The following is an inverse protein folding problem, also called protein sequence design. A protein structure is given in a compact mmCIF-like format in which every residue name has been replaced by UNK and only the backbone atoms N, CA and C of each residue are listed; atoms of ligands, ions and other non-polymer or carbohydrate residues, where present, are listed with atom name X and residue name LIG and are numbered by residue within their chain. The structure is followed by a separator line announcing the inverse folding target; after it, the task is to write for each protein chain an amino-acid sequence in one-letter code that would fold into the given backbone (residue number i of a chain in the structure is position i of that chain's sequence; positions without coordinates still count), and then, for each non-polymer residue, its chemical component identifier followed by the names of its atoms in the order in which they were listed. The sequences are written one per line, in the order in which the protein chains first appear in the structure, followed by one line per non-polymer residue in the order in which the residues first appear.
data_IF_268252580031
#
_entry.id   IF_268252580031
#
_cell.length_a   1.000
_cell.length_b   1.000
_cell.length_c   1.000
_cell.angle_alpha   90.00
_cell.angle_beta   90.00
_cell.angle_gamma   90.00
#
_symmetry.space_group_name_H-M   'P 1'
#
loop_
_entity.id
_entity.type
_entity.pdbx_description
1 polymer ?
#
# COMPACT_ATOMS: atom_id res chain seq x y z
N UNK A 1 32.36 -11.59 10.97
CA UNK A 1 32.99 -10.44 10.04
C UNK A 1 34.27 -10.67 10.07
N UNK A 2 34.96 -10.92 11.02
CA UNK A 2 36.38 -10.95 11.41
C UNK A 2 37.42 -12.56 10.46
N UNK A 3 36.29 -13.48 9.69
CA UNK A 3 36.50 -14.60 9.05
C UNK A 3 36.06 -14.55 7.56
N UNK A 4 34.86 -13.69 6.83
CA UNK A 4 34.16 -13.41 5.98
C UNK A 4 35.06 -12.24 4.81
N UNK A 5 34.88 -12.76 3.88
CA UNK A 5 36.04 -11.98 2.72
C UNK A 5 34.74 -11.31 1.98
N UNK A 6 33.30 -11.30 2.21
CA UNK A 6 32.25 -10.00 1.50
C UNK A 6 31.66 -9.83 2.62
N UNK A 7 30.98 -8.89 3.13
CA UNK A 7 29.74 -8.50 3.93
C UNK A 7 28.49 -8.09 3.06
N UNK A 8 27.08 -8.99 3.28
CA UNK A 8 26.30 -8.53 2.04
C UNK A 8 24.91 -7.65 3.34
N UNK A 9 24.46 -6.88 2.61
CA UNK A 9 23.84 -5.78 3.57
C UNK A 9 22.56 -5.71 2.67
N UNK A 10 21.00 -6.87 3.24
CA UNK A 10 20.45 -7.30 2.64
C UNK A 10 19.07 -6.43 3.40
N UNK A 11 19.41 -5.57 3.88
CA UNK A 11 18.03 -4.78 4.53
C UNK A 11 16.96 -4.49 3.50
N UNK A 12 15.90 -4.28 4.22
CA UNK A 12 14.56 -3.47 3.14
C UNK A 12 15.50 -2.21 1.92
N UNK A 13 14.54 -2.31 1.20
CA UNK A 13 14.93 -1.09 -0.14
C UNK A 13 13.98 0.05 0.59
N UNK A 14 14.54 0.86 1.57
CA UNK A 14 13.87 1.98 2.09
C UNK A 14 14.78 2.35 2.41
N UNK A 15 14.76 4.19 2.84
CA UNK A 15 15.81 4.98 3.59
C UNK A 15 15.81 4.44 5.13
N UNK A 16 14.80 3.59 6.05
CA UNK A 16 15.13 3.26 6.89
C UNK A 16 16.29 1.73 6.91
N UNK A 17 16.00 0.99 6.47
CA UNK A 17 16.78 0.12 5.96
C UNK A 17 18.43 0.45 5.49
N UNK A 18 18.75 1.26 4.51
CA UNK A 18 19.47 1.87 4.20
C UNK A 18 20.81 2.26 5.29
N UNK A 19 20.05 3.25 6.45
CA UNK A 19 20.30 3.69 7.56
C UNK A 19 20.82 2.37 8.49
N UNK A 20 19.98 1.40 8.40
CA UNK A 20 20.20 0.21 9.04
C UNK A 20 22.08 0.02 8.62
N UNK A 21 21.34 -0.28 7.36
CA UNK A 21 22.90 -1.02 6.51
C UNK A 21 24.44 0.05 6.76
N UNK A 22 23.86 1.36 6.66
CA UNK A 22 24.83 2.64 6.94
C UNK A 22 25.19 2.14 8.55
N UNK A 23 24.17 1.93 9.39
CA UNK A 23 24.70 2.09 10.64
C UNK A 23 25.56 0.63 11.13
N UNK A 24 25.16 -0.32 10.70
CA UNK A 24 25.66 -1.67 10.66
C UNK A 24 27.28 -1.77 10.06
N UNK A 25 27.92 -0.73 9.12
CA UNK A 25 28.99 -0.88 8.34
C UNK A 25 29.61 0.11 9.17
N UNK A 26 29.31 1.69 10.26
CA UNK A 26 29.92 2.27 10.93
C UNK A 26 30.31 2.12 11.80
N UNK A 27 29.24 1.00 12.71
CA UNK A 27 29.12 0.28 14.57
C UNK A 27 30.32 -1.03 14.37
N UNK A 28 29.97 -1.63 13.19
CA UNK A 28 31.10 -3.24 12.94
C UNK A 28 32.40 -3.01 11.93
N UNK A 29 32.85 -1.61 11.91
CA UNK A 29 33.97 -1.61 10.98
C UNK A 29 34.76 -2.64 9.71
N UNK A 30 33.87 -3.27 9.25
CA UNK A 30 34.21 -4.62 8.25
C UNK A 30 35.43 -4.39 8.00
N UNK A 31 36.57 -5.67 8.42
CA UNK A 31 37.71 -5.40 6.70
C UNK A 31 37.27 -6.14 5.46
N UNK A 32 36.29 -6.92 5.87
CA UNK A 32 35.74 -7.23 4.46
C UNK A 32 35.39 -6.18 3.53
N UNK A 33 35.37 -6.94 2.33
CA UNK A 33 34.54 -5.78 1.22
C UNK A 33 33.10 -5.77 1.62
N UNK A 34 31.84 -4.66 1.59
CA UNK A 34 30.64 -4.77 2.16
C UNK A 34 29.91 -4.27 0.34
N UNK A 35 28.89 -4.91 0.38
CA UNK A 35 28.12 -4.81 -0.70
C UNK A 35 26.51 -4.66 -0.47
N UNK A 36 25.87 -3.58 -1.00
CA UNK A 36 24.41 -3.85 -0.51
C UNK A 36 23.62 -4.63 -1.79
N UNK A 37 22.52 -5.39 -0.97
CA UNK A 37 21.68 -5.97 -1.64
C UNK A 37 20.54 -5.75 -1.70
N UNK A 38 19.98 -5.52 -3.08
CA UNK A 38 18.38 -4.98 -2.90
C UNK A 38 17.42 -5.86 -3.74
N UNK A 39 16.28 -5.99 -3.13
CA UNK A 39 15.51 -6.76 -3.32
C UNK A 39 14.10 -6.69 -2.90
N UNK A 40 13.35 -6.57 -4.60
CA UNK A 40 11.86 -6.52 -3.85
C UNK A 40 10.88 -7.44 -3.27
N UNK A 41 11.36 -8.71 -3.81
CA UNK A 41 10.69 -10.26 -3.44
C UNK A 41 11.59 -11.11 -2.35
N UNK A 42 10.88 -12.11 -1.64
CA UNK A 42 12.12 -13.13 -1.36
C UNK A 42 11.86 -14.26 -1.82
N UNK A 43 12.32 -14.40 -3.04
CA UNK A 43 12.17 -15.51 -4.03
C UNK A 43 13.35 -15.94 -4.37
N UNK A 44 14.06 -17.06 -5.25
CA UNK A 44 15.18 -17.63 -5.62
C UNK A 44 15.67 -16.67 -6.67
N UNK A 45 15.11 -16.72 -7.88
CA UNK A 45 15.16 -15.69 -8.85
C UNK A 45 15.94 -14.18 -8.16
N UNK A 46 14.86 -13.68 -7.42
CA UNK A 46 15.17 -11.94 -7.03
C UNK A 46 16.59 -12.30 -5.89
N UNK A 47 16.63 -12.81 -5.20
CA UNK A 47 18.33 -13.28 -4.49
C UNK A 47 19.17 -12.62 -5.48
N UNK A 48 19.06 -14.31 -6.59
CA UNK A 48 20.48 -14.35 -7.50
C UNK A 48 20.50 -13.08 -8.43
N UNK A 49 19.48 -12.47 -9.00
CA UNK A 49 19.60 -11.28 -9.55
C UNK A 49 20.25 -10.12 -8.65
N UNK A 50 20.01 -9.92 -7.97
CA UNK A 50 20.55 -8.98 -6.43
C UNK A 50 21.90 -9.55 -6.09
N UNK A 51 22.06 -10.78 -6.26
CA UNK A 51 23.50 -11.35 -5.70
C UNK A 51 24.72 -10.64 -7.30
N UNK A 52 24.02 -11.05 -8.08
CA UNK A 52 24.85 -10.64 -9.70
C UNK A 52 24.81 -9.07 -9.65
N UNK A 53 24.13 -8.00 -9.34
CA UNK A 53 24.19 -6.70 -9.19
C UNK A 53 24.19 -6.06 -7.94
N UNK A 54 25.08 -6.25 -7.29
CA UNK A 54 24.73 -5.62 -5.77
C UNK A 54 25.61 -4.00 -6.39
N UNK A 55 25.26 -3.41 -5.02
CA UNK A 55 25.75 -1.87 -5.32
C UNK A 55 25.93 -1.40 -3.88
N UNK A 56 25.97 0.25 -3.71
CA UNK A 56 27.02 0.56 -2.77
C UNK A 56 25.86 0.91 -1.97
N UNK A 57 26.01 1.88 -0.33
CA UNK A 57 24.99 2.49 0.20
C UNK A 57 24.68 3.55 -0.37
N UNK A 58 23.14 3.65 -0.56
CA UNK A 58 22.96 5.44 -0.84
C UNK A 58 22.72 5.88 -0.10
N UNK A 59 23.91 6.93 0.04
CA UNK A 59 24.23 8.33 1.23
C UNK A 59 22.97 9.12 1.45
N UNK A 60 22.47 9.28 0.38
CA UNK A 60 21.47 10.53 -0.10
C UNK A 60 20.14 9.91 0.87
N UNK A 61 19.74 8.82 0.53
CA UNK A 61 18.51 7.86 1.67
C UNK A 61 18.76 7.76 3.21
N UNK A 62 20.32 7.82 3.32
CA UNK A 62 20.48 7.79 4.78
C UNK A 62 20.21 8.99 5.09
N UNK A 63 21.16 9.88 4.56
CA UNK A 63 20.70 11.72 4.96
C UNK A 63 19.55 11.81 5.02
N UNK A 64 18.37 11.26 4.07
CA UNK A 64 16.96 11.37 4.01
C UNK A 64 16.44 10.68 5.67
N UNK A 65 17.10 9.62 5.98
CA UNK A 65 16.63 9.35 7.18
C UNK A 65 16.86 9.82 8.36
N UNK A 66 18.14 10.32 8.27
CA UNK A 66 18.42 11.07 9.93
C UNK A 66 17.94 12.63 9.84
N UNK A 67 17.59 12.90 8.64
CA UNK A 67 16.75 14.49 8.96
C UNK A 67 15.28 13.89 9.16
N UNK A 68 15.24 13.07 9.03
CA UNK A 68 13.43 12.81 9.30
C UNK A 68 13.68 12.53 10.69
N UNK A 69 14.58 11.94 11.35
CA UNK A 69 14.56 10.88 13.02
C UNK A 69 14.43 12.80 13.98
N UNK A 70 15.81 13.44 12.89
CA UNK A 70 15.54 14.91 13.68
C UNK A 70 14.45 15.59 13.75
N UNK A 71 14.05 16.13 12.78
CA UNK A 71 12.51 16.59 12.97
C UNK A 71 11.53 16.17 13.52
N UNK A 72 11.44 14.38 13.39
CA UNK A 72 10.47 13.90 14.35
C UNK A 72 10.82 14.21 15.93
N UNK A 73 12.18 14.35 16.05
CA UNK A 73 12.27 14.82 17.54
C UNK A 73 12.24 16.26 17.96
N UNK A 74 12.04 17.28 17.14
CA UNK A 74 12.16 18.46 17.52
C UNK A 74 11.12 18.94 17.36
N UNK A 75 10.10 18.51 16.27
CA UNK A 75 8.61 18.47 16.32
C UNK A 75 7.83 18.15 17.54
N UNK A 76 8.12 16.61 18.13
CA UNK A 76 7.72 16.26 19.25
C UNK A 76 8.10 16.73 20.65
N UNK A 77 9.01 16.99 20.63
CA UNK A 77 9.73 17.69 21.63
C UNK A 77 9.17 19.32 22.00
N UNK A 78 8.99 20.03 21.12
CA UNK A 78 8.31 20.74 20.98
C UNK A 78 6.92 21.40 20.77
N UNK A 79 6.35 19.98 20.20
CA UNK A 79 4.47 20.59 20.28
C UNK A 79 4.13 19.48 21.94
N UNK A 80 4.51 18.40 22.11
CA UNK A 80 4.08 17.50 23.38
C UNK A 80 3.74 18.48 24.30
N UNK A 81 4.83 19.34 24.84
CA UNK A 81 4.52 20.39 25.99
C UNK A 81 3.43 21.29 25.74
N UNK A 82 3.41 21.74 24.81
CA UNK A 82 1.91 22.57 24.38
C UNK A 82 0.75 21.47 24.52
N UNK A 83 0.62 20.69 23.73
CA UNK A 83 -0.42 19.45 24.34
C UNK A 83 -1.09 19.21 25.30
N UNK A 84 0.44 19.15 26.48
CA UNK A 84 -0.06 19.39 27.75
C UNK A 84 -0.47 20.67 28.56
N UNK A 85 0.01 21.14 28.34
CA UNK A 85 -0.75 22.44 28.55
C UNK A 85 -2.01 23.01 28.31
N UNK A 86 -2.83 22.61 27.39
CA UNK A 86 -3.80 23.18 26.48
C UNK A 86 -4.71 21.97 26.25
N UNK A 87 -4.34 20.53 26.48
CA UNK A 87 -5.35 19.30 26.64
C UNK A 87 -4.99 18.35 27.63
N UNK A 88 -4.10 17.80 28.14
CA UNK A 88 -3.61 17.30 29.16
C UNK A 88 -2.36 16.49 29.56
N UNK A 89 -2.10 16.28 30.65
CA UNK A 89 -0.46 15.52 30.39
C UNK A 89 -0.36 14.43 29.59
N UNK A 90 0.76 13.85 29.62
CA UNK A 90 1.37 12.43 28.54
C UNK A 90 0.33 12.43 26.68
N UNK A 91 0.26 13.33 26.59
CA UNK A 91 -0.03 13.28 25.21
C UNK A 91 1.71 13.75 24.44
N UNK A 92 1.49 12.78 23.44
CA UNK A 92 2.58 12.91 22.52
C UNK A 92 2.56 13.65 20.83
N UNK A 93 3.03 13.95 20.42
CA UNK A 93 2.71 15.01 19.08
C UNK A 93 3.84 14.04 18.27
N UNK A 94 3.26 13.47 16.74
CA UNK A 94 3.88 12.69 16.55
C UNK A 94 2.99 12.62 15.07
N UNK A 95 3.75 11.85 13.66
CA UNK A 95 2.78 11.26 12.72
C UNK A 95 2.01 9.97 12.97
N UNK A 96 2.05 9.50 13.55
CA UNK A 96 1.51 8.24 13.70
C UNK A 96 0.06 9.10 14.62
N UNK A 97 0.36 9.69 15.79
CA UNK A 97 -0.74 10.34 16.58
C UNK A 97 -1.73 11.58 15.67
N UNK A 98 -1.18 11.65 14.36
CA UNK A 98 -2.13 13.06 13.83
C UNK A 98 -2.48 12.69 12.46
N UNK A 99 -1.45 12.56 11.79
CA UNK A 99 -1.63 11.69 10.14
C UNK A 99 -2.14 10.48 10.02
N UNK A 100 -1.41 9.72 11.05
CA UNK A 100 -2.07 8.38 10.31
C UNK A 100 -3.20 7.74 11.44
N UNK A 101 -3.50 8.43 12.46
CA UNK A 101 -4.26 8.45 13.44
C UNK A 101 -5.87 8.84 12.32
N UNK A 102 -5.95 10.41 12.13
CA UNK A 102 -6.60 10.58 11.05
C UNK A 102 -6.73 9.82 10.29
N UNK A 103 -6.24 9.53 9.16
CA UNK A 103 -6.50 9.01 7.92
C UNK A 103 -7.01 7.43 8.30
N UNK A 104 -6.97 6.87 9.51
CA UNK A 104 -7.62 5.92 10.12
C UNK A 104 -9.22 6.54 10.29
N UNK A 105 -9.18 7.12 10.95
CA UNK A 105 -10.25 7.68 11.50
C UNK A 105 -11.28 7.93 10.36
N UNK A 106 -10.80 9.03 9.42
CA UNK A 106 -11.45 9.22 8.00
C UNK A 106 -12.05 7.68 7.31
N UNK A 107 -10.71 6.91 7.19
CA UNK A 107 -11.01 5.46 6.30
C UNK A 107 -12.30 4.90 7.48
N UNK A 108 -12.50 5.16 8.66
CA UNK A 108 -13.84 4.24 9.52
C UNK A 108 -14.96 4.98 9.05
N UNK A 109 -15.20 6.40 9.36
CA UNK A 109 -16.29 6.80 8.71
C UNK A 109 -16.70 7.16 7.93
N UNK A 110 -15.40 6.88 6.36
CA UNK A 110 -16.06 6.03 5.49
C UNK A 110 -17.03 4.73 4.83
N UNK A 111 -16.23 3.85 5.93
CA UNK A 111 -16.74 2.57 6.22
C UNK A 111 -18.08 2.75 7.11
N UNK A 112 -18.63 3.80 8.03
CA UNK A 112 -19.77 3.79 8.58
C UNK A 112 -20.24 4.11 7.75
N UNK A 113 -20.70 5.13 7.14
CA UNK A 113 -21.49 5.84 6.16
C UNK A 113 -21.81 5.08 4.87
N UNK A 114 -20.58 4.31 4.92
CA UNK A 114 -20.98 3.16 3.34
C UNK A 114 -22.34 2.47 3.44
N UNK A 115 -23.22 2.64 2.27
CA UNK A 115 -24.37 2.01 2.12
C UNK A 115 -24.43 1.26 0.87
N UNK A 116 -24.35 -0.20 1.12
CA UNK A 116 -24.35 -1.24 0.18
C UNK A 116 -25.20 -1.11 -1.19
N UNK A 117 -24.82 -1.02 -2.50
CA UNK A 117 -25.64 -0.66 -3.68
C UNK A 117 -25.92 -2.60 -3.86
N UNK A 118 -27.11 -2.90 -4.48
CA UNK A 118 -27.24 -4.23 -5.02
C UNK A 118 -27.51 -4.26 -6.39
N UNK A 119 -26.98 -5.09 -7.41
CA UNK A 119 -26.40 -5.06 -8.25
C UNK A 119 -26.25 -6.48 -9.22
N UNK A 120 -26.42 -7.08 -9.81
CA UNK A 120 -26.60 -8.46 -10.57
C UNK A 120 -25.09 -8.11 -11.64
N UNK A 121 -24.90 -9.47 -12.00
CA UNK A 121 -23.83 -9.49 -12.93
C UNK A 121 -24.17 -11.20 -13.81
N UNK A 122 -23.99 -11.55 -14.86
CA UNK A 122 -23.78 -12.95 -15.45
C UNK A 122 -22.46 -13.24 -15.50
N UNK A 123 -21.94 -14.50 -15.63
CA UNK A 123 -20.72 -14.74 -16.16
C UNK A 123 -21.31 -16.08 -16.13
N UNK A 124 -20.92 -16.65 -17.68
CA UNK A 124 -21.13 -17.88 -17.95
C UNK A 124 -19.65 -18.19 -18.54
N UNK A 125 -19.20 -19.87 -18.42
CA UNK A 125 -18.41 -20.36 -19.16
C UNK A 125 -18.86 -20.75 -20.33
N UNK A 126 -17.65 -20.69 -21.20
CA UNK A 126 -18.40 -21.44 -22.82
C UNK A 126 -17.09 -22.37 -23.11
N UNK A 127 -17.55 -22.97 -24.20
CA UNK A 127 -16.84 -23.98 -25.22
C UNK A 127 -16.31 -23.75 -26.26
N UNK A 128 -15.17 -23.36 -26.89
CA UNK A 128 -15.19 -23.04 -28.03
C UNK A 128 -13.76 -24.08 -28.48
N UNK A 129 -14.04 -24.85 -29.56
CA UNK A 129 -12.47 -25.62 -30.28
C UNK A 129 -11.96 -26.34 -29.14
N UNK A 130 -13.09 -26.89 -27.99
CA UNK A 130 -12.25 -28.40 -26.99
C UNK A 130 -11.89 -27.44 -26.19
N UNK A 131 -11.88 -26.16 -26.11
CA UNK A 131 -11.53 -25.11 -24.96
C UNK A 131 -12.63 -24.53 -24.24
N UNK A 132 -12.64 -24.42 -22.46
CA UNK A 132 -13.20 -23.39 -22.03
C UNK A 132 -12.76 -22.12 -21.45
N UNK A 133 -13.75 -20.75 -21.52
CA UNK A 133 -13.42 -20.05 -21.30
C UNK A 133 -14.69 -19.18 -20.76
N UNK A 134 -14.21 -18.19 -19.83
CA UNK A 134 -14.65 -17.41 -18.92
C UNK A 134 -15.13 -16.06 -19.55
N UNK A 135 -16.68 -15.86 -19.33
CA UNK A 135 -16.91 -14.23 -20.37
C UNK A 135 -18.26 -13.38 -19.01
N UNK A 136 -18.26 -12.37 -19.35
CA UNK A 136 -19.00 -11.31 -18.16
C UNK A 136 -20.03 -10.45 -19.25
N UNK A 137 -20.86 -10.72 -18.82
CA UNK A 137 -21.70 -9.98 -19.68
C UNK A 137 -21.88 -8.83 -19.18
N UNK A 138 -21.26 -7.37 -20.26
CA UNK A 138 -20.82 -6.55 -20.05
C UNK A 138 -22.06 -5.03 -21.06
N UNK A 139 -23.06 -5.68 -21.78
CA UNK A 139 -23.58 -4.94 -21.94
C UNK A 139 -24.91 -5.92 -22.62
N UNK A 140 -26.62 -5.27 -22.25
CA UNK A 140 -27.60 -5.88 -22.72
C UNK A 140 -28.45 -4.66 -23.75
N UNK A 141 -28.59 -4.84 -24.73
CA UNK A 141 -29.58 -4.40 -25.67
C UNK A 141 -29.32 -2.94 -25.45
N UNK A 142 -27.70 -2.68 -26.11
CA UNK A 142 -27.13 -1.45 -26.05
C UNK A 142 -26.99 -0.71 -24.92
N UNK A 143 -26.99 -0.96 -23.65
CA UNK A 143 -26.94 -0.47 -22.37
C UNK A 143 -26.02 -1.14 -21.64
N UNK A 144 -24.58 -0.58 -21.11
CA UNK A 144 -24.11 -1.06 -20.28
C UNK A 144 -24.45 -1.43 -19.40
N UNK A 145 -24.14 -2.52 -18.50
CA UNK A 145 -24.32 -3.09 -17.34
C UNK A 145 -23.68 -1.56 -15.98
N UNK A 146 -24.51 -1.74 -15.05
CA UNK A 146 -23.98 -0.97 -14.04
C UNK A 146 -22.89 -1.92 -13.08
N UNK A 147 -22.10 -1.27 -12.32
CA UNK A 147 -20.81 -1.68 -11.97
C UNK A 147 -20.69 -1.17 -10.66
N UNK A 148 -20.14 -1.85 -9.41
CA UNK A 148 -20.09 -1.29 -7.75
C UNK A 148 -19.41 0.41 -8.33
N UNK A 149 -19.00 0.87 -9.02
CA UNK A 149 -18.00 2.22 -9.24
C UNK A 149 -19.12 2.98 -9.82
N UNK A 150 -19.91 2.99 -10.00
CA UNK A 150 -21.21 3.98 -10.63
C UNK A 150 -22.41 4.24 -9.49
N UNK A 151 -22.16 3.48 -8.58
CA UNK A 151 -23.29 3.76 -7.13
C UNK A 151 -22.44 4.60 -6.41
N UNK A 152 -23.10 5.61 -5.68
CA UNK A 152 -22.14 6.43 -3.98
C UNK A 152 -22.46 5.87 -3.23
N UNK A 153 -21.11 5.84 -2.70
CA UNK A 153 -20.68 4.96 -1.45
C UNK A 153 -21.79 5.79 -0.42
N UNK A 154 -22.41 6.34 -0.52
CA UNK A 154 -23.19 7.44 1.16
C UNK A 154 -24.63 7.12 1.17
N UNK A 155 -25.41 6.50 -0.54
CA UNK A 155 -26.70 6.14 -0.72
C UNK A 155 -27.01 4.84 -1.44
N UNK A 156 -26.04 4.48 -2.10
CA UNK A 156 -26.24 3.10 -2.10
C UNK A 156 -26.66 3.48 -4.00
N UNK A 157 -27.02 4.69 -4.14
CA UNK A 157 -27.59 4.98 -5.60
C UNK A 157 -26.72 4.95 -6.62
N UNK A 158 -27.45 4.81 -7.51
CA UNK A 158 -26.44 5.52 -8.70
C UNK A 158 -25.84 6.90 -9.16
N UNK A 159 -24.73 7.39 -9.35
CA UNK A 159 -24.18 8.04 -9.30
C UNK A 159 -24.68 9.50 -10.72
N UNK A 160 -24.82 10.87 -10.41
CA UNK A 160 -25.51 11.39 -11.60
C UNK A 160 -24.69 11.44 -12.53
N UNK A 161 -23.20 11.10 -12.58
CA UNK A 161 -22.22 11.38 -13.57
C UNK A 161 -22.27 10.10 -14.19
N UNK A 162 -23.16 9.14 -13.57
CA UNK A 162 -22.83 7.37 -14.35
C UNK A 162 -23.97 7.52 -15.93
N UNK A 163 -23.23 7.12 -16.72
CA UNK A 163 -24.15 7.80 -18.26
C UNK A 163 -25.40 6.29 -18.06
N UNK A 164 -26.27 6.55 -17.42
CA UNK A 164 -27.71 5.47 -17.27
C UNK A 164 -27.14 4.57 -17.52
N UNK A 165 -26.31 3.69 -16.70
CA UNK A 165 -26.08 2.26 -16.86
C UNK A 165 -27.45 1.59 -16.41
N UNK A 166 -27.58 0.18 -17.23
CA UNK A 166 -28.81 -1.12 -16.75
C UNK A 166 -28.23 -1.44 -15.12
N UNK A 167 -29.08 -1.48 -14.15
CA UNK A 167 -29.23 -2.38 -12.94
C UNK A 167 -30.07 -3.48 -13.14
N UNK A 168 -29.12 -4.39 -13.29
CA UNK A 168 -30.21 -5.79 -13.45
C UNK A 168 -30.23 -5.99 -11.83
N UNK A 169 -31.97 -6.75 -11.53
CA UNK A 169 -32.30 -6.93 -10.67
C UNK A 169 -31.77 -8.48 -10.46
N UNK A 170 -32.08 -9.05 -9.52
CA UNK A 170 -31.89 -10.69 -9.42
C UNK A 170 -33.27 -11.51 -10.20
N UNK A 171 -34.12 -11.09 -10.14
CA UNK A 171 -35.10 -11.49 -11.01
C UNK A 171 -34.62 -11.42 -12.79
N UNK A 172 -33.67 -10.11 -13.11
CA UNK A 172 -34.05 -10.31 -14.59
C UNK A 172 -33.02 -10.89 -14.78
N UNK A 173 -31.74 -11.19 -13.70
CA UNK A 173 -30.58 -11.81 -14.16
C UNK A 173 -30.87 -13.36 -13.85
N UNK A 174 -31.58 -13.46 -13.50
CA UNK A 174 -32.32 -15.41 -13.25
C UNK A 174 -32.81 -15.92 -14.26
N UNK A 175 -33.54 -14.30 -15.39
CA UNK A 175 -34.47 -14.60 -16.54
C UNK A 175 -33.18 -14.46 -17.96
N UNK A 176 -32.49 -14.44 -17.54
CA UNK A 176 -30.99 -14.43 -18.81
C UNK A 176 -29.99 -15.44 -18.53
N UNK A 177 -30.57 -16.11 -17.60
CA UNK A 177 -29.76 -17.32 -17.24
C UNK A 177 -30.60 -18.76 -18.36
#
# INVERSE_FOLDING_TARGET
SKKSDIVWLATDEDREGESISWHLVEELAPKAEVKRLVFHEITKSAIEHALSAPRDINIDLVEAQETRRLMDRLYGYSVSPLLWKKIRPRLSAGRVQSVAMRMIVEREQERIRFVSAEYWDLKGVFTAQGQNFDATLQELAGQRLALGKDFEPNTGKLKESAKQPLVLSKEDALKLK
#
